data_IF_532251799743
#
_entry.id   IF_532251799743
#
_cell.length_a   1.000
_cell.length_b   1.000
_cell.length_c   1.000
_cell.angle_alpha   90.00
_cell.angle_beta   90.00
_cell.angle_gamma   90.00
#
_symmetry.space_group_name_H-M   'P 1'
#
loop_
_entity.id
_entity.type
_entity.pdbx_description
1 polymer ?
#
# COMPACT_ATOMS: atom_id res chain seq x y z
N UNK A 1 -10.97 20.07 -9.51
CA UNK A 1 -10.47 19.00 -9.22
C UNK A 1 -11.81 18.06 -8.42
N UNK A 2 -11.79 16.95 -9.22
CA UNK A 2 -12.54 15.86 -8.71
C UNK A 2 -11.74 14.95 -8.00
N UNK A 3 -12.82 14.37 -6.82
CA UNK A 3 -12.12 14.16 -5.68
C UNK A 3 -11.81 12.25 -5.43
N UNK A 4 -11.03 12.06 -5.25
CA UNK A 4 -10.82 10.55 -5.43
C UNK A 4 -11.99 9.86 -4.73
N UNK A 5 -12.52 8.60 -5.87
CA UNK A 5 -13.41 7.76 -4.73
C UNK A 5 -12.70 6.98 -4.02
N UNK A 6 -12.58 6.96 -2.36
CA UNK A 6 -12.47 6.02 -1.87
C UNK A 6 -13.09 4.69 -1.11
N UNK A 7 -12.54 3.78 -1.52
CA UNK A 7 -12.89 2.28 -0.89
C UNK A 7 -11.68 2.06 0.24
N UNK A 8 -12.80 1.54 1.46
CA UNK A 8 -12.73 1.30 2.85
C UNK A 8 -12.69 -0.10 2.22
N UNK A 9 -11.29 -0.99 2.89
CA UNK A 9 -11.28 -2.52 3.18
C UNK A 9 -10.91 -3.42 4.24
N UNK A 10 -11.50 -3.60 4.81
CA UNK A 10 -11.24 -4.38 6.15
C UNK A 10 -11.64 -5.98 6.09
N UNK A 11 -10.68 -6.39 7.19
CA UNK A 11 -10.64 -7.62 7.82
C UNK A 11 -11.04 -7.84 9.07
N UNK A 12 -12.25 -7.87 9.43
CA UNK A 12 -12.97 -8.54 11.05
C UNK A 12 -13.09 -10.25 11.39
N UNK A 13 -12.49 -10.29 12.42
CA UNK A 13 -13.52 -11.29 13.55
C UNK A 13 -14.57 -10.79 13.62
N UNK A 14 -15.54 -12.33 14.20
CA UNK A 14 -16.85 -11.69 14.12
C UNK A 14 -17.69 -10.93 15.14
N UNK A 15 -16.10 -11.09 16.69
CA UNK A 15 -16.31 -9.54 17.65
C UNK A 15 -16.12 -8.67 17.57
N UNK A 16 -15.46 -8.57 15.47
CA UNK A 16 -15.44 -6.82 15.26
C UNK A 16 -13.92 -6.54 14.92
N UNK A 17 -13.20 -7.33 15.89
CA UNK A 17 -11.53 -7.33 15.69
C UNK A 17 -11.07 -7.58 14.43
N UNK A 18 -10.32 -6.32 14.19
CA UNK A 18 -9.63 -6.21 12.94
C UNK A 18 -7.96 -7.30 13.20
N UNK A 19 -7.92 -7.84 12.38
CA UNK A 19 -6.80 -9.13 12.48
C UNK A 19 -6.22 -8.69 11.16
N UNK A 20 -5.97 -8.24 10.06
CA UNK A 20 -5.60 -7.83 8.56
C UNK A 20 -4.58 -9.11 8.09
N UNK A 21 -3.35 -8.55 9.03
CA UNK A 21 -1.75 -9.75 8.70
C UNK A 21 -2.15 -10.72 9.72
N UNK A 22 -2.69 -10.65 10.55
CA UNK A 22 -2.30 -11.81 11.70
C UNK A 22 -3.23 -12.86 12.20
N UNK A 23 -4.21 -12.65 11.06
CA UNK A 23 -5.21 -14.08 11.16
C UNK A 23 -4.95 -15.25 10.04
N UNK A 24 -3.81 -15.77 10.15
CA UNK A 24 -3.34 -16.51 9.66
C UNK A 24 -3.94 -18.21 9.80
N UNK A 25 -5.16 -17.72 8.80
CA UNK A 25 -5.53 -18.85 9.18
C UNK A 25 -6.03 -19.07 7.59
N UNK A 26 -6.46 -20.26 7.27
CA UNK A 26 -6.88 -21.03 5.81
C UNK A 26 -8.09 -19.95 5.28
N UNK A 27 -8.80 -19.75 6.16
CA UNK A 27 -10.17 -18.75 5.57
C UNK A 27 -10.02 -17.36 5.72
N UNK A 28 -9.29 -16.82 6.15
CA UNK A 28 -8.72 -15.68 6.17
C UNK A 28 -7.60 -15.43 5.05
N UNK A 29 -6.81 -16.69 4.60
CA UNK A 29 -6.02 -16.39 3.46
C UNK A 29 -7.09 -16.26 2.01
N UNK A 30 -8.32 -17.25 2.21
CA UNK A 30 -9.11 -17.11 1.27
C UNK A 30 -9.89 -15.69 1.12
N UNK A 31 -10.28 -15.28 1.79
CA UNK A 31 -10.71 -13.47 1.98
C UNK A 31 -9.79 -12.68 1.48
N UNK A 32 -8.27 -13.04 2.05
CA UNK A 32 -7.24 -11.82 1.53
C UNK A 32 -6.91 -12.16 0.24
N UNK A 33 -7.23 -13.39 -0.25
CA UNK A 33 -7.23 -13.58 -2.26
C UNK A 33 -8.45 -13.19 -2.86
N UNK A 34 -9.37 -13.42 -2.28
CA UNK A 34 -10.40 -12.81 -2.78
C UNK A 34 -10.38 -10.95 -3.09
N UNK A 35 -9.88 -10.37 -1.89
CA UNK A 35 -9.60 -8.95 -1.90
C UNK A 35 -8.41 -8.60 -3.09
N UNK A 36 -7.49 -9.51 -3.16
CA UNK A 36 -6.33 -9.40 -4.44
C UNK A 36 -6.92 -9.56 -5.53
N UNK A 37 -7.35 -10.50 -5.81
CA UNK A 37 -8.81 -11.23 -6.74
C UNK A 37 -9.71 -9.45 -7.19
N UNK A 38 -9.82 -8.85 -6.55
CA UNK A 38 -10.75 -7.53 -7.03
C UNK A 38 -9.88 -6.43 -7.05
N UNK A 39 -9.29 -5.94 -6.30
CA UNK A 39 -8.35 -5.32 -6.25
C UNK A 39 -7.16 -4.99 -6.49
N UNK A 40 -6.30 -5.80 -6.02
CA UNK A 40 -4.77 -5.47 -6.74
C UNK A 40 -3.90 -5.96 -7.23
N UNK A 41 -4.48 -7.61 -7.56
CA UNK A 41 -3.91 -8.63 -8.40
C UNK A 41 -3.43 -8.15 -9.87
N UNK A 42 -2.83 -9.00 -10.42
CA UNK A 42 -2.80 -8.74 -12.12
C UNK A 42 -3.94 -8.88 -12.97
N UNK A 43 -5.02 -9.84 -12.60
CA UNK A 43 -6.04 -9.50 -13.33
C UNK A 43 -7.18 -9.42 -12.41
N UNK A 44 -7.20 -7.81 -11.95
CA UNK A 44 -7.96 -7.48 -10.82
C UNK A 44 -9.17 -7.31 -11.48
N UNK A 45 -10.60 -7.60 -11.08
CA UNK A 45 -11.92 -7.35 -11.48
C UNK A 45 -12.16 -5.68 -11.25
N UNK A 46 -11.42 -5.06 -10.81
CA UNK A 46 -11.98 -3.52 -10.42
C UNK A 46 -10.44 -2.80 -11.06
N UNK A 47 -9.93 -2.72 -12.56
CA UNK A 47 -9.08 -2.62 -13.38
C UNK A 47 -9.12 -0.59 -13.00
N UNK A 48 -10.07 0.27 -12.92
CA UNK A 48 -9.78 1.38 -12.82
C UNK A 48 -9.13 1.86 -11.41
N UNK A 49 -8.83 0.47 -10.64
CA UNK A 49 -8.30 1.01 -9.19
C UNK A 49 -7.01 1.51 -9.25
N UNK A 50 -6.59 2.64 -9.13
CA UNK A 50 -5.30 3.41 -9.23
C UNK A 50 -4.48 3.12 -8.20
N UNK A 51 -4.87 2.98 -7.21
CA UNK A 51 -3.71 2.61 -6.11
C UNK A 51 -4.23 2.16 -3.92
N UNK A 52 -3.36 1.65 -3.68
CA UNK A 52 -3.02 1.81 -2.34
C UNK A 52 -2.78 2.53 -1.20
N UNK A 53 -3.51 3.01 -0.30
CA UNK A 53 -3.33 3.51 1.00
C UNK A 53 -3.27 2.57 1.93
N UNK A 54 -2.16 2.92 2.90
CA UNK A 54 -2.06 2.29 4.16
C UNK A 54 -1.31 3.25 5.29
N UNK A 55 -1.56 2.73 6.57
CA UNK A 55 -0.35 3.48 7.67
C UNK A 55 1.16 2.62 7.59
N UNK A 56 1.88 3.69 8.42
CA UNK A 56 3.46 3.35 8.45
C UNK A 56 3.16 1.95 8.98
N UNK A 57 2.73 1.61 10.08
CA UNK A 57 2.91 0.24 10.27
C UNK A 57 2.26 -1.00 9.44
N UNK A 58 1.23 -0.95 9.00
CA UNK A 58 0.82 -1.68 7.74
C UNK A 58 2.15 -2.13 6.88
N UNK A 59 2.02 -1.03 6.69
CA UNK A 59 3.59 -0.63 5.33
C UNK A 59 5.15 -1.73 5.62
N UNK A 60 5.02 -1.76 7.28
CA UNK A 60 6.70 -1.83 7.91
C UNK A 60 6.42 -3.61 7.46
N UNK A 61 5.21 -4.28 7.93
CA UNK A 61 4.71 -5.36 8.29
C UNK A 61 4.80 -6.50 6.62
N UNK A 62 4.51 -5.06 5.88
CA UNK A 62 4.44 -5.74 4.63
C UNK A 62 5.46 -6.17 3.66
N UNK A 63 6.25 -4.89 3.98
CA UNK A 63 7.43 -4.73 3.35
C UNK A 63 9.09 -5.08 3.84
N UNK A 64 9.22 -5.58 4.86
CA UNK A 64 9.65 -6.46 5.55
C UNK A 64 10.56 -5.31 6.77
N UNK A 65 10.07 -4.10 6.99
CA UNK A 65 10.44 -2.99 8.08
C UNK A 65 11.14 -2.54 6.96
N UNK A 66 12.30 -1.29 7.72
CA UNK A 66 13.04 -0.10 7.34
C UNK A 66 14.07 -1.53 6.69
N UNK A 67 14.50 -0.80 5.09
CA UNK A 67 15.74 -1.20 4.67
C UNK A 67 16.96 -0.33 5.43
N UNK A 68 17.84 -0.53 5.20
CA UNK A 68 18.83 -0.37 4.96
C UNK A 68 19.57 0.60 3.63
N UNK A 69 19.30 1.46 2.92
CA UNK A 69 19.72 1.76 1.88
C UNK A 69 20.86 2.95 2.00
N UNK A 70 21.99 2.57 1.40
CA UNK A 70 23.21 2.83 1.07
C UNK A 70 22.76 3.56 0.22
N UNK A 71 22.45 4.94 0.07
CA UNK A 71 22.05 5.87 -0.96
C UNK A 71 24.15 6.33 -0.87
N UNK A 72 23.89 6.46 -2.22
CA UNK A 72 25.61 6.94 -3.31
C UNK A 72 25.56 8.43 -2.56
N UNK A 73 26.12 9.05 -2.25
CA UNK A 73 26.65 10.68 -2.52
C UNK A 73 25.77 11.14 -4.21
N UNK A 74 25.14 11.93 -3.35
CA UNK A 74 24.04 12.70 -5.02
C UNK A 74 24.76 13.35 -5.49
N UNK A 75 25.66 13.13 -6.94
CA UNK A 75 26.73 13.54 -7.85
C UNK A 75 25.28 15.13 -8.39
N UNK A 76 24.24 14.63 -8.73
CA UNK A 76 23.89 15.98 -9.09
C UNK A 76 22.52 17.02 -8.27
N UNK A 77 22.25 18.25 -8.41
CA UNK A 77 21.59 18.32 -7.65
C UNK A 77 20.08 18.35 -7.77
N UNK A 78 19.48 17.74 -6.53
CA UNK A 78 18.09 17.38 -6.21
C UNK A 78 17.14 18.06 -7.27
N UNK A 79 16.25 18.18 -8.36
CA UNK A 79 15.57 19.26 -9.00
C UNK A 79 14.10 19.56 -8.17
N UNK A 80 13.75 20.65 -8.03
CA UNK A 80 13.21 21.48 -7.55
C UNK A 80 11.85 20.88 -7.68
N UNK A 81 11.12 20.41 -6.68
CA UNK A 81 9.44 20.28 -6.66
C UNK A 81 9.24 18.91 -6.01
N UNK A 82 8.00 18.41 -6.26
CA UNK A 82 7.32 17.29 -5.43
C UNK A 82 8.16 16.17 -6.32
N UNK A 83 9.08 15.50 -5.60
CA UNK A 83 9.24 13.71 -6.53
C UNK A 83 7.71 12.97 -6.38
N UNK A 84 7.26 12.89 -7.75
CA UNK A 84 5.93 12.32 -8.06
C UNK A 84 6.60 10.94 -8.53
N UNK A 85 5.73 9.89 -8.31
CA UNK A 85 6.54 8.47 -8.89
C UNK A 85 5.89 8.33 -9.81
N UNK A 86 6.59 7.53 -10.85
CA UNK A 86 6.17 7.90 -12.55
C UNK A 86 4.79 8.07 -12.77
N UNK A 87 4.47 8.91 -13.46
CA UNK A 87 3.10 9.44 -13.60
C UNK A 87 2.05 8.45 -14.56
N UNK A 88 2.64 7.39 -14.92
CA UNK A 88 2.08 6.54 -15.83
C UNK A 88 1.86 5.37 -15.42
N UNK A 89 2.41 4.80 -13.91
CA UNK A 89 2.41 4.20 -13.16
C UNK A 89 1.20 3.41 -13.34
N UNK A 90 0.85 2.34 -13.85
CA UNK A 90 -0.72 1.29 -13.37
C UNK A 90 -1.22 1.28 -12.27
N UNK A 91 -0.24 1.35 -10.94
CA UNK A 91 -0.65 1.50 -9.59
C UNK A 91 -0.28 1.63 -8.81
N UNK A 92 -0.56 3.03 -7.66
CA UNK A 92 0.53 3.71 -6.68
C UNK A 92 0.13 3.40 -5.11
N UNK A 93 1.12 2.99 -4.82
CA UNK A 93 0.92 2.67 -3.20
C UNK A 93 1.36 4.27 -2.61
N UNK A 94 0.66 4.45 -1.36
CA UNK A 94 0.41 5.94 -1.17
C UNK A 94 0.55 5.44 0.66
N UNK A 95 1.59 5.93 1.11
CA UNK A 95 2.12 5.64 2.77
C UNK A 95 1.83 7.14 3.51
N UNK A 96 1.06 6.42 4.36
CA UNK A 96 0.44 7.44 5.36
C UNK A 96 1.44 7.61 6.42
N UNK A 97 2.59 8.10 6.64
CA UNK A 97 3.49 8.05 7.34
C UNK A 97 4.12 9.84 7.59
N UNK A 98 3.63 10.10 9.03
CA UNK A 98 3.85 11.32 9.82
C UNK A 98 5.74 11.37 10.42
N UNK A 99 6.23 10.32 10.27
CA UNK A 99 7.53 10.04 10.68
C UNK A 99 8.31 10.51 9.90
N UNK A 100 8.07 9.72 8.69
CA UNK A 100 9.35 9.62 7.69
C UNK A 100 9.84 8.62 7.34
N UNK A 101 9.58 7.49 8.78
CA UNK A 101 10.75 6.19 8.49
C UNK A 101 10.60 5.33 7.09
N UNK A 102 9.64 5.84 6.52
CA UNK A 102 9.30 4.94 5.10
C UNK A 102 9.85 5.76 4.37
N UNK A 103 10.67 6.48 3.71
CA UNK A 103 11.26 7.28 3.02
C UNK A 103 12.64 6.60 2.93
#
# INVERSE_FOLDING_TARGET
>A
MTRPRIICHMHTLLNGKVDGIANITDVGWRAQKAYFDLMLGVNRFYDQHRGWISGSGTSEAIMGGPREVELSEPTEPVPAGDYLADPEAAMFYFAVDRTGKLA
#
